data_IF_353258358682
#
_entry.id   IF_353258358682
#
_cell.length_a   1.000
_cell.length_b   1.000
_cell.length_c   1.000
_cell.angle_alpha   90.00
_cell.angle_beta   90.00
_cell.angle_gamma   90.00
#
_symmetry.space_group_name_H-M   'P 1'
#
loop_
_entity.id
_entity.type
_entity.pdbx_description
1 polymer ?
2 non-polymer ?
3 non-polymer ?
4 water ?
#
# COMPACT_ATOMS: atom_id res chain seq x y z
N UNK A 18 -16.22 -9.88 -13.33
CA UNK A 18 -15.15 -9.23 -12.53
C UNK A 18 -15.67 -8.81 -11.15
N UNK A 19 -15.00 -9.21 -10.07
CA UNK A 19 -15.41 -8.88 -8.68
C UNK A 19 -14.60 -7.75 -8.11
N UNK A 20 -13.62 -7.23 -8.87
CA UNK A 20 -12.73 -6.14 -8.38
C UNK A 20 -12.73 -5.00 -9.42
N UNK A 21 -13.85 -4.34 -9.62
CA UNK A 21 -13.91 -3.37 -10.72
C UNK A 21 -14.46 -2.03 -10.22
N UNK A 22 -15.35 -1.99 -9.23
CA UNK A 22 -15.93 -0.71 -8.71
C UNK A 22 -15.42 -0.47 -7.28
N UNK A 23 -15.08 0.77 -6.97
CA UNK A 23 -14.79 1.21 -5.59
C UNK A 23 -16.01 1.97 -5.05
N UNK A 24 -16.42 1.58 -3.86
CA UNK A 24 -17.52 2.19 -3.12
C UNK A 24 -17.01 2.72 -1.81
N UNK A 25 -17.73 3.72 -1.25
CA UNK A 25 -17.46 4.20 0.12
C UNK A 25 -17.63 3.01 1.07
N UNK A 26 -16.60 2.71 1.85
CA UNK A 26 -16.59 1.62 2.83
C UNK A 26 -17.68 1.84 3.90
N UNK A 27 -18.03 3.08 4.20
CA UNK A 27 -18.99 3.39 5.29
C UNK A 27 -20.43 3.22 4.80
N UNK A 28 -20.77 3.58 3.57
CA UNK A 28 -22.20 3.61 3.11
C UNK A 28 -22.48 2.85 1.81
N UNK A 29 -21.47 2.52 1.01
CA UNK A 29 -21.73 1.88 -0.29
C UNK A 29 -21.88 2.80 -1.48
N UNK A 30 -21.81 4.13 -1.30
CA UNK A 30 -21.85 5.09 -2.42
C UNK A 30 -20.79 4.70 -3.48
N UNK A 31 -21.17 4.70 -4.74
CA UNK A 31 -20.28 4.48 -5.90
C UNK A 31 -19.27 5.63 -6.00
N UNK A 32 -17.98 5.35 -6.06
CA UNK A 32 -16.92 6.40 -6.01
C UNK A 32 -16.02 6.30 -7.25
N UNK A 33 -15.45 5.14 -7.55
CA UNK A 33 -14.55 5.04 -8.71
C UNK A 33 -14.45 3.60 -9.21
N UNK A 34 -13.45 3.35 -10.05
CA UNK A 34 -13.28 2.07 -10.76
C UNK A 34 -11.81 1.76 -10.78
N UNK A 35 -11.47 0.47 -10.78
CA UNK A 35 -10.06 0.05 -10.94
C UNK A 35 -9.55 0.57 -12.30
N UNK A 36 -10.39 0.58 -13.33
CA UNK A 36 -10.02 1.11 -14.66
C UNK A 36 -9.51 2.56 -14.58
N UNK A 37 -9.93 3.33 -13.58
CA UNK A 37 -9.65 4.79 -13.50
C UNK A 37 -8.43 5.05 -12.60
N UNK A 38 -7.74 4.02 -12.12
CA UNK A 38 -6.50 4.21 -11.34
C UNK A 38 -5.50 4.96 -12.22
N UNK A 39 -4.70 5.83 -11.62
CA UNK A 39 -3.74 6.69 -12.35
C UNK A 39 -2.36 6.54 -11.70
N UNK A 40 -1.34 6.04 -12.43
CA UNK A 40 0.03 6.11 -11.91
C UNK A 40 0.66 7.53 -11.99
N UNK A 41 0.54 8.35 -10.95
CA UNK A 41 1.21 9.68 -10.89
C UNK A 41 2.67 9.45 -10.48
N UNK A 42 3.63 10.00 -11.22
CA UNK A 42 5.07 9.82 -10.94
C UNK A 42 5.50 8.36 -11.01
N UNK A 43 4.74 7.50 -11.68
CA UNK A 43 5.10 6.09 -11.90
C UNK A 43 4.43 5.13 -10.92
N UNK A 44 3.63 5.59 -9.96
CA UNK A 44 2.87 4.67 -9.08
C UNK A 44 1.48 5.26 -8.76
N UNK A 45 0.45 4.40 -8.65
CA UNK A 45 -0.89 4.90 -8.24
C UNK A 45 -0.94 5.04 -6.72
N UNK A 46 -0.06 4.33 -5.97
CA UNK A 46 0.03 4.41 -4.49
C UNK A 46 1.09 5.42 -4.01
N UNK A 47 0.67 6.39 -3.19
CA UNK A 47 1.55 7.42 -2.57
C UNK A 47 1.30 7.42 -1.07
N UNK A 48 2.31 7.18 -0.25
CA UNK A 48 2.12 7.23 1.23
C UNK A 48 2.60 8.60 1.70
N UNK A 49 1.72 9.31 2.40
CA UNK A 49 1.90 10.76 2.71
C UNK A 49 1.49 11.02 4.16
N UNK A 50 1.97 12.13 4.72
CA UNK A 50 1.64 12.61 6.07
C UNK A 50 1.12 14.04 5.93
N UNK A 51 0.05 14.33 6.67
CA UNK A 51 -0.44 15.72 6.83
C UNK A 51 0.38 16.43 7.93
N UNK A 52 0.12 17.75 8.15
CA UNK A 52 0.88 18.50 9.15
C UNK A 52 0.69 18.01 10.60
N UNK A 53 -0.41 17.33 10.86
CA UNK A 53 -0.73 16.72 12.16
C UNK A 53 -0.12 15.30 12.25
N UNK A 54 0.69 14.89 11.26
CA UNK A 54 1.47 13.65 11.28
C UNK A 54 0.64 12.42 10.95
N UNK A 55 -0.61 12.58 10.54
CA UNK A 55 -1.48 11.46 10.16
C UNK A 55 -1.00 10.91 8.83
N UNK A 56 -0.80 9.60 8.77
CA UNK A 56 -0.34 8.89 7.54
C UNK A 56 -1.55 8.44 6.72
N UNK A 57 -1.50 8.66 5.42
CA UNK A 57 -2.54 8.21 4.45
C UNK A 57 -1.84 7.39 3.37
N UNK A 58 -2.40 6.22 3.05
CA UNK A 58 -2.05 5.49 1.81
C UNK A 58 -3.06 5.94 0.74
N UNK A 59 -2.58 6.72 -0.21
CA UNK A 59 -3.43 7.42 -1.19
C UNK A 59 -3.27 6.68 -2.51
N UNK A 60 -4.40 6.45 -3.18
CA UNK A 60 -4.44 5.94 -4.57
C UNK A 60 -4.92 7.08 -5.44
N UNK A 61 -4.21 7.35 -6.52
CA UNK A 61 -4.61 8.36 -7.50
C UNK A 61 -5.63 7.74 -8.47
N UNK A 62 -6.69 8.47 -8.72
CA UNK A 62 -7.70 8.15 -9.76
C UNK A 62 -7.82 9.31 -10.74
N UNK A 63 -7.88 9.03 -12.04
CA UNK A 63 -8.15 10.07 -13.06
C UNK A 63 -9.56 10.64 -12.86
N UNK A 64 -10.48 9.83 -12.35
CA UNK A 64 -11.94 10.13 -12.34
C UNK A 64 -12.53 9.53 -11.08
N UNK A 65 -13.55 10.19 -10.54
CA UNK A 65 -14.32 9.72 -9.39
C UNK A 65 -15.69 10.39 -9.48
N UNK A 66 -16.67 9.80 -8.82
CA UNK A 66 -18.06 10.30 -8.74
C UNK A 66 -18.51 10.16 -7.28
N UNK A 67 -19.70 10.68 -6.96
CA UNK A 67 -20.40 10.45 -5.68
C UNK A 67 -19.71 11.17 -4.52
N UNK A 68 -18.83 12.11 -4.82
CA UNK A 68 -18.10 12.91 -3.81
C UNK A 68 -18.79 14.27 -3.65
N UNK A 69 -18.42 14.96 -2.57
CA UNK A 69 -18.78 16.38 -2.38
C UNK A 69 -17.46 17.09 -2.06
N UNK A 70 -17.06 18.00 -2.92
CA UNK A 70 -15.81 18.80 -2.80
C UNK A 70 -16.11 20.03 -1.95
N UNK A 71 -15.37 20.21 -0.87
CA UNK A 71 -15.69 21.22 0.18
C UNK A 71 -14.71 22.38 0.07
N UNK A 72 -15.21 23.62 0.00
CA UNK A 72 -14.37 24.83 0.03
C UNK A 72 -13.75 25.13 -1.31
N UNK A 73 -12.74 25.97 -1.30
CA UNK A 73 -12.02 26.40 -2.51
C UNK A 73 -10.65 25.75 -2.43
N UNK A 74 -9.93 25.60 -3.56
CA UNK A 74 -8.65 24.90 -3.57
C UNK A 74 -7.61 25.65 -2.73
N UNK A 75 -6.62 24.90 -2.22
CA UNK A 75 -5.44 25.43 -1.49
C UNK A 75 -4.18 24.75 -2.02
N UNK A 76 -3.11 25.48 -2.18
CA UNK A 76 -1.78 24.94 -2.50
C UNK A 76 -1.01 24.51 -1.26
N UNK A 77 -1.51 24.80 -0.04
CA UNK A 77 -0.70 24.67 1.22
C UNK A 77 -0.36 23.18 1.41
N UNK A 78 0.93 22.87 1.47
CA UNK A 78 1.43 21.52 1.84
C UNK A 78 0.92 20.48 0.84
N UNK A 79 0.68 20.86 -0.40
CA UNK A 79 0.20 19.93 -1.44
C UNK A 79 1.23 18.83 -1.59
N UNK A 80 0.76 17.58 -1.57
CA UNK A 80 1.63 16.40 -1.74
C UNK A 80 2.06 16.25 -3.20
N UNK A 81 1.40 16.93 -4.13
CA UNK A 81 1.63 16.80 -5.59
C UNK A 81 1.99 18.17 -6.14
N UNK A 82 3.26 18.32 -6.56
CA UNK A 82 3.87 19.61 -6.97
C UNK A 82 3.00 20.25 -8.04
N UNK A 83 2.60 21.51 -7.89
CA UNK A 83 1.89 22.25 -8.93
C UNK A 83 0.38 22.02 -8.91
N UNK A 84 -0.14 21.24 -7.95
CA UNK A 84 -1.58 21.04 -7.82
C UNK A 84 -2.07 21.67 -6.51
N UNK A 85 -3.26 22.25 -6.57
CA UNK A 85 -4.04 22.75 -5.41
C UNK A 85 -5.09 21.69 -5.06
N UNK A 86 -5.46 21.60 -3.78
CA UNK A 86 -6.34 20.51 -3.31
C UNK A 86 -7.62 21.08 -2.73
N UNK A 87 -8.67 20.26 -2.80
CA UNK A 87 -9.98 20.45 -2.15
C UNK A 87 -10.30 19.17 -1.40
N UNK A 88 -10.87 19.28 -0.21
CA UNK A 88 -11.34 18.12 0.57
C UNK A 88 -12.47 17.43 -0.25
N UNK A 89 -12.38 16.13 -0.39
CA UNK A 89 -13.43 15.29 -1.05
C UNK A 89 -14.08 14.45 0.04
N UNK A 90 -15.34 14.75 0.34
CA UNK A 90 -16.15 13.86 1.20
C UNK A 90 -16.96 12.89 0.32
N UNK A 91 -17.39 11.80 0.94
CA UNK A 91 -18.46 10.95 0.37
C UNK A 91 -19.69 11.84 0.29
N UNK A 92 -20.29 11.98 -0.89
CA UNK A 92 -21.49 12.84 -1.05
C UNK A 92 -22.67 12.26 -0.34
N UNK A 93 -22.62 10.97 0.02
CA UNK A 93 -23.76 10.32 0.69
C UNK A 93 -23.63 10.50 2.21
N UNK A 94 -22.53 10.06 2.79
CA UNK A 94 -22.41 9.88 4.25
C UNK A 94 -21.50 10.93 4.90
N UNK A 95 -20.71 11.66 4.07
CA UNK A 95 -19.83 12.76 4.49
C UNK A 95 -18.51 12.24 5.03
N UNK A 96 -18.21 10.97 4.92
CA UNK A 96 -16.92 10.39 5.37
C UNK A 96 -15.83 11.07 4.52
N UNK A 97 -14.68 11.36 5.14
CA UNK A 97 -13.55 11.97 4.39
C UNK A 97 -12.90 10.92 3.49
N UNK A 98 -13.06 11.00 2.19
CA UNK A 98 -12.50 9.96 1.29
C UNK A 98 -11.16 10.37 0.66
N UNK A 99 -10.81 11.64 0.71
CA UNK A 99 -9.57 12.13 0.11
C UNK A 99 -9.62 13.57 -0.33
N UNK A 100 -9.01 13.85 -1.47
CA UNK A 100 -8.85 15.21 -2.03
C UNK A 100 -9.00 15.20 -3.54
N UNK A 101 -9.50 16.29 -4.08
CA UNK A 101 -9.46 16.55 -5.54
C UNK A 101 -8.28 17.51 -5.79
N UNK A 102 -7.52 17.23 -6.84
CA UNK A 102 -6.35 18.04 -7.21
C UNK A 102 -6.63 18.72 -8.53
N UNK A 103 -6.28 20.01 -8.64
CA UNK A 103 -6.51 20.82 -9.86
C UNK A 103 -5.33 21.77 -10.04
N UNK A 104 -5.24 22.35 -11.23
CA UNK A 104 -4.31 23.45 -11.53
C UNK A 104 -2.95 22.99 -12.00
N UNK A 105 -2.74 21.71 -12.33
CA UNK A 105 -1.42 21.26 -12.87
C UNK A 105 -1.50 20.89 -14.34
N UNK A 106 -0.62 20.02 -14.88
CA UNK A 106 -0.72 19.50 -16.27
C UNK A 106 -0.42 18.01 -16.33
N UNK A 107 -1.03 17.33 -17.32
CA UNK A 107 -0.81 15.90 -17.65
C UNK A 107 -0.88 15.08 -16.35
N UNK A 108 -2.05 14.97 -15.68
CA UNK A 108 -3.27 15.68 -16.05
C UNK A 108 -3.48 17.01 -15.30
N UNK A 109 -4.42 17.84 -15.77
CA UNK A 109 -4.78 19.11 -15.08
C UNK A 109 -5.40 18.77 -13.72
N UNK A 110 -6.19 17.70 -13.65
CA UNK A 110 -6.94 17.30 -12.43
C UNK A 110 -6.85 15.80 -12.21
N UNK A 111 -7.05 15.37 -10.97
CA UNK A 111 -7.12 13.97 -10.53
C UNK A 111 -7.63 13.95 -9.09
N UNK A 112 -7.93 12.75 -8.60
CA UNK A 112 -8.36 12.52 -7.20
C UNK A 112 -7.30 11.72 -6.49
N UNK A 113 -7.01 12.06 -5.27
CA UNK A 113 -6.20 11.26 -4.34
C UNK A 113 -7.12 10.74 -3.27
N UNK A 114 -7.41 9.46 -3.29
CA UNK A 114 -8.42 8.85 -2.39
C UNK A 114 -7.71 7.95 -1.39
N UNK A 115 -8.20 7.96 -0.17
CA UNK A 115 -7.64 7.15 0.94
C UNK A 115 -8.08 5.68 0.77
N UNK A 116 -7.11 4.85 0.44
CA UNK A 116 -7.32 3.46 -0.05
C UNK A 116 -8.21 2.71 0.94
N UNK A 117 -7.94 2.83 2.24
CA UNK A 117 -8.58 1.97 3.27
C UNK A 117 -9.99 2.48 3.57
N UNK A 118 -10.43 3.55 2.91
CA UNK A 118 -11.79 4.10 3.08
C UNK A 118 -12.70 3.69 1.92
N UNK A 119 -12.18 2.87 1.01
CA UNK A 119 -12.94 2.37 -0.16
C UNK A 119 -13.10 0.85 0.01
N UNK A 120 -14.13 0.30 -0.61
CA UNK A 120 -14.37 -1.15 -0.73
C UNK A 120 -14.47 -1.49 -2.23
N UNK A 121 -13.73 -2.50 -2.65
CA UNK A 121 -13.64 -2.91 -4.05
C UNK A 121 -14.60 -4.10 -4.27
N UNK A 122 -15.29 -4.12 -5.38
CA UNK A 122 -16.21 -5.21 -5.70
C UNK A 122 -16.74 -5.18 -7.13
N UNK A 123 -17.72 -6.08 -7.37
CA UNK A 123 -18.28 -6.29 -8.70
C UNK A 123 -19.05 -5.07 -9.20
N UNK A 124 -19.01 -4.87 -10.52
CA UNK A 124 -19.88 -3.92 -11.23
C UNK A 124 -21.29 -4.52 -11.26
N UNK B 20 7.40 -14.29 15.40
CA UNK B 20 6.66 -15.45 16.00
C UNK B 20 5.24 -15.02 16.37
N UNK B 21 4.56 -14.37 15.44
CA UNK B 21 3.13 -14.02 15.58
C UNK B 21 2.24 -14.99 14.74
N UNK B 22 1.16 -15.49 15.37
CA UNK B 22 0.19 -16.39 14.70
C UNK B 22 -1.20 -15.78 14.79
N UNK B 23 -2.01 -16.14 13.84
CA UNK B 23 -3.45 -15.80 13.79
C UNK B 23 -4.23 -17.04 14.19
N UNK B 24 -5.09 -16.88 15.19
CA UNK B 24 -5.98 -17.93 15.68
C UNK B 24 -7.43 -17.59 15.33
N UNK B 25 -8.27 -18.62 15.19
CA UNK B 25 -9.73 -18.44 15.11
C UNK B 25 -10.15 -17.70 16.39
N UNK B 26 -10.82 -16.59 16.22
CA UNK B 26 -11.25 -15.74 17.36
C UNK B 26 -12.30 -16.50 18.18
N UNK B 27 -13.07 -17.40 17.56
CA UNK B 27 -14.17 -18.12 18.28
C UNK B 27 -13.59 -19.26 19.12
N UNK B 28 -12.63 -20.03 18.63
CA UNK B 28 -12.21 -21.29 19.31
C UNK B 28 -10.71 -21.35 19.63
N UNK B 29 -9.89 -20.48 19.01
CA UNK B 29 -8.44 -20.43 19.35
C UNK B 29 -7.60 -21.32 18.45
N UNK B 30 -8.18 -22.03 17.50
CA UNK B 30 -7.38 -22.91 16.62
C UNK B 30 -6.39 -22.03 15.85
N UNK B 31 -5.13 -22.44 15.77
CA UNK B 31 -4.10 -21.81 14.90
C UNK B 31 -4.54 -21.93 13.43
N UNK B 32 -4.55 -20.80 12.72
CA UNK B 32 -5.03 -20.73 11.31
C UNK B 32 -3.90 -20.31 10.40
N UNK B 33 -3.18 -19.22 10.72
CA UNK B 33 -2.12 -18.73 9.84
C UNK B 33 -1.08 -17.96 10.65
N UNK B 34 -0.08 -17.45 9.96
CA UNK B 34 1.13 -16.85 10.57
C UNK B 34 1.38 -15.50 9.92
N UNK B 35 1.87 -14.53 10.68
CA UNK B 35 2.27 -13.22 10.12
C UNK B 35 3.34 -13.44 9.02
N UNK B 36 4.22 -14.42 9.19
CA UNK B 36 5.28 -14.70 8.16
C UNK B 36 4.63 -15.01 6.81
N UNK B 37 3.37 -15.46 6.77
CA UNK B 37 2.70 -15.89 5.53
C UNK B 37 1.86 -14.79 4.93
N UNK B 38 1.86 -13.59 5.50
CA UNK B 38 1.13 -12.45 4.86
C UNK B 38 1.62 -12.27 3.43
N UNK B 39 0.69 -12.00 2.52
CA UNK B 39 0.94 -11.97 1.06
C UNK B 39 0.37 -10.67 0.51
N UNK B 40 1.23 -9.77 -0.01
CA UNK B 40 0.72 -8.51 -0.58
C UNK B 40 0.19 -8.72 -2.02
N UNK B 41 -1.05 -9.16 -2.18
CA UNK B 41 -1.71 -9.41 -3.48
C UNK B 41 -2.10 -8.07 -4.08
N UNK B 42 -1.72 -7.83 -5.34
CA UNK B 42 -1.87 -6.54 -6.02
C UNK B 42 -1.21 -5.40 -5.26
N UNK B 43 -0.21 -5.70 -4.43
CA UNK B 43 0.59 -4.69 -3.71
C UNK B 43 0.16 -4.45 -2.26
N UNK B 44 -0.96 -4.98 -1.76
CA UNK B 44 -1.14 -4.97 -0.29
C UNK B 44 -1.81 -6.23 0.23
N UNK B 45 -1.57 -6.52 1.49
CA UNK B 45 -2.10 -7.73 2.16
C UNK B 45 -3.54 -7.45 2.62
N UNK B 46 -3.92 -6.19 2.84
CA UNK B 46 -5.31 -5.83 3.24
C UNK B 46 -6.11 -5.42 2.00
N UNK B 47 -7.26 -6.01 1.81
CA UNK B 47 -8.26 -5.66 0.78
C UNK B 47 -9.60 -5.47 1.48
N UNK B 48 -10.18 -4.28 1.34
CA UNK B 48 -11.60 -4.06 1.71
C UNK B 48 -12.43 -4.27 0.46
N UNK B 49 -13.42 -5.17 0.55
CA UNK B 49 -14.15 -5.77 -0.60
C UNK B 49 -15.63 -5.84 -0.22
N UNK B 50 -16.50 -5.87 -1.22
CA UNK B 50 -17.94 -6.10 -1.03
C UNK B 50 -18.35 -7.24 -1.98
N UNK B 51 -19.28 -8.04 -1.50
CA UNK B 51 -19.84 -9.17 -2.26
C UNK B 51 -21.04 -8.66 -3.07
N UNK B 52 -21.64 -9.54 -3.90
CA UNK B 52 -22.75 -9.10 -4.75
C UNK B 52 -24.00 -8.74 -3.94
N UNK B 53 -24.11 -9.18 -2.70
CA UNK B 53 -25.24 -8.80 -1.80
C UNK B 53 -24.90 -7.48 -1.06
N UNK B 54 -23.74 -6.87 -1.35
CA UNK B 54 -23.31 -5.58 -0.79
C UNK B 54 -22.71 -5.71 0.60
N UNK B 55 -22.44 -6.91 1.09
CA UNK B 55 -21.83 -7.08 2.41
C UNK B 55 -20.35 -6.73 2.29
N UNK B 56 -19.85 -5.92 3.19
CA UNK B 56 -18.42 -5.45 3.16
C UNK B 56 -17.59 -6.33 4.07
N UNK B 57 -16.41 -6.74 3.61
CA UNK B 57 -15.42 -7.52 4.39
C UNK B 57 -14.05 -6.84 4.30
N UNK B 58 -13.28 -6.95 5.36
CA UNK B 58 -11.85 -6.54 5.36
C UNK B 58 -11.02 -7.82 5.39
N UNK B 59 -10.35 -8.13 4.29
CA UNK B 59 -9.63 -9.39 4.08
C UNK B 59 -8.13 -9.13 4.17
N UNK B 60 -7.41 -10.03 4.83
CA UNK B 60 -5.92 -10.08 4.83
C UNK B 60 -5.52 -11.33 4.05
N UNK B 61 -4.57 -11.22 3.14
CA UNK B 61 -4.12 -12.31 2.25
C UNK B 61 -2.95 -13.02 2.89
N UNK B 62 -3.01 -14.35 2.90
CA UNK B 62 -1.94 -15.23 3.42
C UNK B 62 -1.60 -16.27 2.36
N UNK B 63 -0.33 -16.66 2.20
CA UNK B 63 0.11 -17.70 1.25
C UNK B 63 -0.48 -19.08 1.63
N UNK B 64 -0.52 -19.38 2.93
CA UNK B 64 -0.88 -20.72 3.48
C UNK B 64 -1.74 -20.49 4.69
N UNK B 65 -2.43 -21.55 5.08
CA UNK B 65 -3.24 -21.61 6.30
C UNK B 65 -3.35 -23.08 6.69
N UNK B 66 -3.75 -23.32 7.93
CA UNK B 66 -4.06 -24.67 8.43
C UNK B 66 -5.33 -24.58 9.28
N UNK B 67 -5.91 -25.74 9.58
CA UNK B 67 -7.03 -25.85 10.51
C UNK B 67 -8.32 -25.39 9.89
N UNK B 68 -8.36 -25.11 8.59
CA UNK B 68 -9.63 -24.67 7.93
C UNK B 68 -10.32 -25.91 7.30
N UNK B 69 -11.57 -25.77 6.92
CA UNK B 69 -12.31 -26.68 6.07
C UNK B 69 -12.85 -25.86 4.89
N UNK B 70 -12.45 -26.20 3.68
CA UNK B 70 -12.87 -25.56 2.43
C UNK B 70 -14.11 -26.31 1.97
N UNK B 71 -15.18 -25.59 1.69
CA UNK B 71 -16.46 -26.24 1.35
C UNK B 71 -16.87 -25.83 -0.06
N UNK B 72 -17.40 -26.77 -0.81
CA UNK B 72 -17.95 -26.55 -2.16
C UNK B 72 -16.88 -26.68 -3.23
N UNK B 73 -17.28 -26.57 -4.49
CA UNK B 73 -16.37 -26.60 -5.64
C UNK B 73 -15.93 -25.16 -5.91
N UNK B 74 -14.73 -24.95 -6.48
CA UNK B 74 -14.26 -23.59 -6.70
C UNK B 74 -15.17 -22.85 -7.69
N UNK B 75 -15.32 -21.55 -7.50
CA UNK B 75 -16.15 -20.68 -8.38
C UNK B 75 -15.30 -19.48 -8.82
N UNK B 76 -15.41 -19.14 -10.09
CA UNK B 76 -14.83 -17.92 -10.70
C UNK B 76 -15.72 -16.71 -10.47
N UNK B 77 -16.97 -16.92 -10.05
CA UNK B 77 -18.03 -15.86 -10.13
C UNK B 77 -17.65 -14.76 -9.15
N UNK B 78 -17.48 -13.53 -9.62
CA UNK B 78 -17.31 -12.33 -8.77
C UNK B 78 -16.08 -12.50 -7.87
N UNK B 79 -15.07 -13.22 -8.35
CA UNK B 79 -13.80 -13.34 -7.64
C UNK B 79 -13.22 -11.93 -7.39
N UNK B 80 -12.79 -11.64 -6.18
CA UNK B 80 -12.13 -10.35 -5.85
C UNK B 80 -10.73 -10.30 -6.42
N UNK B 81 -10.16 -11.45 -6.80
CA UNK B 81 -8.77 -11.54 -7.30
C UNK B 81 -8.78 -12.14 -8.70
N UNK B 82 -8.41 -11.31 -9.68
CA UNK B 82 -8.43 -11.62 -11.12
C UNK B 82 -7.63 -12.89 -11.36
N UNK B 83 -8.22 -13.87 -12.05
CA UNK B 83 -7.51 -15.11 -12.44
C UNK B 83 -7.58 -16.18 -11.37
N UNK B 84 -8.31 -15.96 -10.29
CA UNK B 84 -8.47 -16.97 -9.19
C UNK B 84 -9.93 -17.39 -9.07
N UNK B 85 -10.14 -18.68 -8.79
CA UNK B 85 -11.41 -19.28 -8.31
C UNK B 85 -11.41 -19.36 -6.78
N UNK B 86 -12.58 -19.26 -6.14
CA UNK B 86 -12.65 -19.20 -4.66
C UNK B 86 -13.49 -20.34 -4.12
N UNK B 87 -13.18 -20.75 -2.90
CA UNK B 87 -13.97 -21.69 -2.07
C UNK B 87 -14.12 -21.07 -0.68
N UNK B 88 -15.25 -21.27 -0.05
CA UNK B 88 -15.51 -20.80 1.33
C UNK B 88 -14.60 -21.57 2.29
N UNK B 89 -13.96 -20.84 3.19
CA UNK B 89 -13.09 -21.40 4.24
C UNK B 89 -13.75 -21.22 5.61
N UNK B 90 -14.08 -22.34 6.25
CA UNK B 90 -14.53 -22.37 7.67
C UNK B 90 -13.38 -22.77 8.57
N UNK B 91 -13.43 -22.39 9.86
CA UNK B 91 -12.65 -23.04 10.91
C UNK B 91 -13.02 -24.52 10.93
N UNK B 92 -12.05 -25.42 10.78
CA UNK B 92 -12.32 -26.87 10.77
C UNK B 92 -12.79 -27.34 12.14
N UNK B 93 -12.46 -26.56 13.18
CA UNK B 93 -12.73 -26.96 14.57
C UNK B 93 -14.12 -26.47 15.00
N UNK B 94 -14.46 -25.21 14.80
CA UNK B 94 -15.74 -24.64 15.33
C UNK B 94 -16.71 -24.22 14.24
N UNK B 95 -16.31 -24.18 12.97
CA UNK B 95 -17.23 -23.87 11.85
C UNK B 95 -17.38 -22.37 11.58
N UNK B 96 -16.67 -21.49 12.31
CA UNK B 96 -16.71 -20.03 12.09
C UNK B 96 -16.27 -19.75 10.64
N UNK B 97 -16.97 -18.84 9.94
CA UNK B 97 -16.60 -18.44 8.57
C UNK B 97 -15.39 -17.54 8.63
N UNK B 98 -14.20 -18.01 8.23
CA UNK B 98 -12.97 -17.23 8.44
C UNK B 98 -12.54 -16.59 7.12
N UNK B 99 -13.10 -16.95 5.96
CA UNK B 99 -12.73 -16.34 4.68
C UNK B 99 -12.90 -17.27 3.49
N UNK B 100 -11.95 -17.21 2.56
CA UNK B 100 -11.95 -17.92 1.27
C UNK B 100 -10.56 -18.42 0.91
N UNK B 101 -10.52 -19.53 0.21
CA UNK B 101 -9.29 -20.02 -0.45
C UNK B 101 -9.36 -19.71 -1.94
N UNK B 102 -8.25 -19.34 -2.54
CA UNK B 102 -8.16 -18.92 -3.96
C UNK B 102 -7.26 -19.92 -4.66
N UNK B 103 -7.62 -20.32 -5.86
CA UNK B 103 -6.84 -21.31 -6.63
C UNK B 103 -6.93 -21.02 -8.12
N UNK B 104 -6.08 -21.70 -8.90
CA UNK B 104 -6.10 -21.75 -10.38
C UNK B 104 -5.42 -20.56 -11.04
N UNK B 105 -4.63 -19.77 -10.30
CA UNK B 105 -3.83 -18.67 -10.87
C UNK B 105 -2.36 -19.02 -10.96
N UNK B 106 -1.50 -18.00 -11.05
CA UNK B 106 -0.03 -18.17 -11.13
C UNK B 106 0.64 -17.17 -10.19
N UNK B 107 1.75 -17.59 -9.58
CA UNK B 107 2.63 -16.75 -8.75
C UNK B 107 1.80 -15.88 -7.81
N UNK B 108 1.14 -16.46 -6.78
CA UNK B 108 1.10 -17.91 -6.58
C UNK B 108 -0.13 -18.58 -7.19
N UNK B 109 -0.11 -19.90 -7.27
CA UNK B 109 -1.27 -20.70 -7.73
C UNK B 109 -2.43 -20.55 -6.75
N UNK B 110 -2.14 -20.50 -5.46
CA UNK B 110 -3.16 -20.53 -4.39
C UNK B 110 -2.79 -19.55 -3.28
N UNK B 111 -3.80 -19.10 -2.52
CA UNK B 111 -3.62 -18.24 -1.33
C UNK B 111 -4.97 -18.14 -0.63
N UNK B 112 -4.96 -17.59 0.55
CA UNK B 112 -6.17 -17.37 1.37
C UNK B 112 -6.46 -15.89 1.52
N UNK B 113 -7.75 -15.55 1.50
CA UNK B 113 -8.21 -14.24 1.97
C UNK B 113 -9.03 -14.46 3.21
N UNK B 114 -8.48 -14.07 4.36
CA UNK B 114 -9.10 -14.34 5.68
C UNK B 114 -9.65 -13.03 6.23
N UNK B 115 -10.79 -13.13 6.89
CA UNK B 115 -11.48 -11.98 7.51
C UNK B 115 -10.75 -11.60 8.79
N UNK B 116 -10.10 -10.43 8.78
CA UNK B 116 -9.19 -9.99 9.85
C UNK B 116 -9.95 -9.98 11.18
N UNK B 117 -11.17 -9.48 11.19
CA UNK B 117 -11.95 -9.31 12.45
C UNK B 117 -12.37 -10.66 13.04
N UNK B 118 -12.18 -11.76 12.32
CA UNK B 118 -12.55 -13.12 12.79
C UNK B 118 -11.32 -13.90 13.27
N UNK B 119 -10.18 -13.25 13.22
CA UNK B 119 -8.90 -13.83 13.72
C UNK B 119 -8.45 -13.05 14.96
N UNK B 120 -7.63 -13.69 15.80
CA UNK B 120 -6.92 -13.06 16.93
C UNK B 120 -5.42 -13.26 16.70
N UNK B 121 -4.65 -12.20 16.63
CA UNK B 121 -3.17 -12.27 16.46
C UNK B 121 -2.57 -12.32 17.84
N UNK B 122 -1.55 -13.13 18.01
CA UNK B 122 -0.82 -13.22 19.27
C UNK B 122 0.41 -14.09 19.11
N UNK B 123 1.21 -14.20 20.19
CA UNK B 123 2.49 -14.89 20.15
C UNK B 123 2.31 -16.40 19.93
N UNK B 124 3.25 -16.97 19.17
CA UNK B 124 3.45 -18.42 19.01
C UNK B 124 3.92 -19.00 20.34
N UNK C 18 5.55 21.00 -1.80
CA UNK C 18 5.31 21.89 -0.63
C UNK C 18 5.05 21.09 0.68
N UNK C 19 4.25 20.02 0.57
CA UNK C 19 4.06 19.05 1.66
C UNK C 19 4.89 17.81 1.44
N UNK C 20 5.96 17.89 0.63
CA UNK C 20 6.92 16.79 0.43
C UNK C 20 8.36 17.24 0.77
N UNK C 21 8.58 17.78 1.97
CA UNK C 21 9.91 18.27 2.43
C UNK C 21 10.60 17.31 3.41
N UNK C 22 9.87 16.43 4.11
CA UNK C 22 10.45 15.48 5.10
C UNK C 22 10.12 14.08 4.61
N UNK C 23 11.11 13.20 4.58
CA UNK C 23 10.96 11.81 4.09
C UNK C 23 11.00 10.90 5.31
N UNK C 24 9.99 10.03 5.42
CA UNK C 24 9.81 9.15 6.59
C UNK C 24 9.69 7.71 6.12
N UNK C 25 9.93 6.78 7.01
CA UNK C 25 9.63 5.35 6.75
C UNK C 25 8.12 5.22 6.48
N UNK C 26 7.75 4.65 5.32
CA UNK C 26 6.34 4.40 4.91
C UNK C 26 5.64 3.51 5.94
N UNK C 27 6.35 2.60 6.60
CA UNK C 27 5.70 1.55 7.44
C UNK C 27 5.40 2.13 8.82
N UNK C 28 6.27 2.96 9.40
CA UNK C 28 6.12 3.39 10.81
C UNK C 28 6.22 4.92 10.99
N UNK C 29 6.69 5.67 10.01
CA UNK C 29 6.75 7.15 10.12
C UNK C 29 8.06 7.67 10.70
N UNK C 30 9.03 6.82 11.03
CA UNK C 30 10.38 7.28 11.48
C UNK C 30 10.93 8.31 10.50
N UNK C 31 11.39 9.45 11.02
CA UNK C 31 12.04 10.53 10.23
C UNK C 31 13.37 10.00 9.68
N UNK C 32 13.59 10.13 8.37
CA UNK C 32 14.82 9.58 7.73
C UNK C 32 15.64 10.72 7.12
N UNK C 33 15.06 11.56 6.28
CA UNK C 33 15.82 12.67 5.66
C UNK C 33 14.88 13.81 5.24
N UNK C 34 15.44 14.79 4.54
CA UNK C 34 14.71 16.03 4.17
C UNK C 34 15.21 16.51 2.81
N UNK C 35 14.35 17.25 2.11
CA UNK C 35 14.61 17.80 0.76
C UNK C 35 15.93 18.59 0.79
N UNK C 36 16.27 19.31 1.86
CA UNK C 36 17.55 20.07 1.98
C UNK C 36 18.75 19.15 1.74
N UNK C 37 18.65 17.86 2.07
CA UNK C 37 19.81 16.94 2.00
C UNK C 37 19.77 16.11 0.71
N UNK C 38 18.82 16.36 -0.19
CA UNK C 38 18.81 15.70 -1.50
C UNK C 38 20.11 16.02 -2.23
N UNK C 39 20.51 15.09 -3.07
CA UNK C 39 21.42 15.38 -4.21
C UNK C 39 20.69 15.16 -5.54
N UNK C 40 20.41 16.21 -6.34
CA UNK C 40 19.99 16.01 -7.72
C UNK C 40 21.08 15.53 -8.70
N UNK C 41 20.79 14.55 -9.56
CA UNK C 41 21.67 14.19 -10.72
C UNK C 41 21.41 15.20 -11.83
N UNK C 46 14.93 11.79 -8.40
CA UNK C 46 14.50 10.38 -8.63
C UNK C 46 15.39 9.77 -9.72
N UNK C 47 15.90 8.57 -9.48
CA UNK C 47 16.68 7.78 -10.47
C UNK C 47 15.98 6.45 -10.66
N UNK C 48 15.57 6.12 -11.90
CA UNK C 48 15.06 4.77 -12.24
C UNK C 48 16.27 3.84 -12.46
N UNK C 49 16.37 2.82 -11.63
CA UNK C 49 17.42 1.76 -11.68
C UNK C 49 16.73 0.41 -11.62
N UNK C 50 17.45 -0.62 -12.07
CA UNK C 50 16.98 -2.03 -12.13
C UNK C 50 17.95 -2.85 -11.29
N UNK C 51 17.41 -3.68 -10.43
CA UNK C 51 18.22 -4.69 -9.69
C UNK C 51 18.63 -5.80 -10.67
N UNK C 52 19.41 -6.80 -10.23
CA UNK C 52 19.87 -7.86 -11.12
C UNK C 52 18.72 -8.70 -11.73
N UNK C 53 17.54 -8.69 -11.09
CA UNK C 53 16.34 -9.40 -11.60
C UNK C 53 15.59 -8.52 -12.60
N UNK C 54 16.06 -7.29 -12.85
CA UNK C 54 15.41 -6.31 -13.73
C UNK C 54 14.16 -5.68 -13.09
N UNK C 55 13.96 -5.82 -11.78
CA UNK C 55 12.89 -5.07 -11.09
C UNK C 55 13.30 -3.59 -11.03
N UNK C 56 12.39 -2.68 -11.37
CA UNK C 56 12.61 -1.20 -11.28
C UNK C 56 12.48 -0.71 -9.83
N UNK C 57 13.42 0.14 -9.41
CA UNK C 57 13.32 1.00 -8.21
C UNK C 57 13.48 2.47 -8.64
N UNK C 58 12.74 3.35 -7.98
CA UNK C 58 12.95 4.82 -8.03
C UNK C 58 13.74 5.18 -6.77
N UNK C 59 14.98 5.62 -6.95
CA UNK C 59 15.91 5.86 -5.83
C UNK C 59 16.10 7.38 -5.66
N UNK C 60 16.03 7.86 -4.42
CA UNK C 60 16.41 9.25 -4.08
C UNK C 60 17.75 9.21 -3.35
N UNK C 61 18.71 10.03 -3.77
CA UNK C 61 20.04 10.13 -3.14
C UNK C 61 20.05 11.33 -2.18
N UNK C 62 20.53 11.08 -0.95
CA UNK C 62 20.63 12.09 0.15
C UNK C 62 22.07 12.14 0.68
N UNK C 63 22.59 13.33 0.96
CA UNK C 63 23.94 13.54 1.52
C UNK C 63 23.92 13.09 2.98
N UNK C 64 22.77 13.21 3.67
CA UNK C 64 22.67 12.95 5.13
C UNK C 64 21.35 12.25 5.40
N UNK C 65 21.31 11.37 6.39
CA UNK C 65 20.05 10.77 6.87
C UNK C 65 20.18 10.52 8.37
N UNK C 66 19.05 10.18 9.00
CA UNK C 66 19.02 9.75 10.42
C UNK C 66 18.04 8.58 10.53
N UNK C 67 18.05 7.91 11.69
CA UNK C 67 17.00 6.95 12.06
C UNK C 67 17.10 5.65 11.28
N UNK C 68 18.21 5.42 10.57
CA UNK C 68 18.44 4.12 9.90
C UNK C 68 19.33 3.24 10.79
N UNK C 69 19.43 1.96 10.43
CA UNK C 69 20.47 1.05 10.96
C UNK C 69 21.12 0.40 9.73
N UNK C 70 22.44 0.63 9.57
CA UNK C 70 23.22 0.10 8.43
C UNK C 70 23.75 -1.26 8.88
N UNK C 71 23.47 -2.31 8.12
CA UNK C 71 23.81 -3.69 8.59
C UNK C 71 24.77 -4.33 7.58
N UNK C 72 25.62 -5.24 8.04
CA UNK C 72 26.47 -6.09 7.20
C UNK C 72 27.72 -5.38 6.74
N UNK C 73 28.49 -6.07 5.90
CA UNK C 73 29.73 -5.54 5.30
C UNK C 73 29.35 -4.90 3.97
N UNK C 74 30.12 -3.89 3.51
CA UNK C 74 29.86 -3.27 2.20
C UNK C 74 30.01 -4.29 1.08
N UNK C 75 29.30 -4.09 -0.03
CA UNK C 75 29.41 -4.92 -1.25
C UNK C 75 29.51 -4.00 -2.47
N UNK C 76 30.37 -4.38 -3.42
CA UNK C 76 30.45 -3.77 -4.76
C UNK C 76 29.43 -4.34 -5.73
N UNK C 77 28.73 -5.43 -5.39
CA UNK C 77 27.95 -6.25 -6.37
C UNK C 77 26.84 -5.39 -6.96
N UNK C 78 26.83 -5.23 -8.28
CA UNK C 78 25.73 -4.57 -9.03
C UNK C 78 25.48 -3.14 -8.49
N UNK C 79 26.50 -2.47 -7.97
CA UNK C 79 26.34 -1.10 -7.42
C UNK C 79 25.81 -0.21 -8.55
N UNK C 80 24.76 0.56 -8.26
CA UNK C 80 24.16 1.49 -9.24
C UNK C 80 25.05 2.71 -9.43
N UNK C 81 26.02 2.94 -8.53
CA UNK C 81 26.84 4.18 -8.51
C UNK C 81 28.31 3.76 -8.60
N UNK C 82 28.94 4.07 -9.75
CA UNK C 82 30.31 3.62 -10.11
C UNK C 82 31.25 4.07 -9.00
N UNK C 83 32.07 3.16 -8.46
CA UNK C 83 33.10 3.48 -7.46
C UNK C 83 32.56 3.51 -6.03
N UNK C 84 31.29 3.13 -5.81
CA UNK C 84 30.71 3.06 -4.45
C UNK C 84 30.37 1.59 -4.13
N UNK C 85 30.68 1.18 -2.89
CA UNK C 85 30.16 -0.06 -2.24
C UNK C 85 28.91 0.28 -1.42
N UNK C 86 28.00 -0.67 -1.28
CA UNK C 86 26.73 -0.40 -0.57
C UNK C 86 26.59 -1.31 0.65
N UNK C 87 25.82 -0.82 1.62
CA UNK C 87 25.44 -1.52 2.86
C UNK C 87 23.93 -1.33 3.02
N UNK C 88 23.23 -2.35 3.51
CA UNK C 88 21.76 -2.32 3.62
C UNK C 88 21.41 -1.29 4.71
N UNK C 89 20.45 -0.42 4.40
CA UNK C 89 19.92 0.57 5.36
C UNK C 89 18.50 0.14 5.73
N UNK C 90 18.32 -0.25 6.99
CA UNK C 90 16.96 -0.52 7.55
C UNK C 90 16.47 0.71 8.31
N UNK C 91 15.15 0.84 8.40
CA UNK C 91 14.51 1.76 9.37
C UNK C 91 14.95 1.31 10.78
N UNK C 92 15.51 2.22 11.57
CA UNK C 92 15.92 1.90 12.96
C UNK C 92 14.71 1.64 13.85
N UNK C 93 13.53 2.08 13.44
CA UNK C 93 12.34 1.99 14.30
C UNK C 93 11.62 0.66 14.06
N UNK C 94 11.35 0.31 12.80
CA UNK C 94 10.51 -0.87 12.49
C UNK C 94 11.32 -1.95 11.75
N UNK C 95 12.51 -1.67 11.24
CA UNK C 95 13.31 -2.72 10.57
C UNK C 95 13.03 -2.84 9.07
N UNK C 96 12.11 -2.04 8.52
CA UNK C 96 11.77 -2.06 7.08
C UNK C 96 13.03 -1.73 6.25
N UNK C 97 13.23 -2.42 5.14
CA UNK C 97 14.35 -2.14 4.20
C UNK C 97 14.07 -0.82 3.45
N UNK C 98 14.80 0.27 3.75
CA UNK C 98 14.48 1.56 3.10
C UNK C 98 15.43 1.86 1.93
N UNK C 99 16.61 1.23 1.91
CA UNK C 99 17.59 1.51 0.84
C UNK C 99 19.00 1.07 1.24
N UNK C 100 19.99 1.88 0.86
CA UNK C 100 21.42 1.54 1.02
C UNK C 100 22.24 2.75 1.41
N UNK C 101 23.33 2.50 2.10
CA UNK C 101 24.35 3.55 2.32
C UNK C 101 25.49 3.24 1.36
N UNK C 102 26.01 4.25 0.70
CA UNK C 102 27.09 4.11 -0.29
C UNK C 102 28.35 4.75 0.27
N UNK C 103 29.50 4.10 0.04
CA UNK C 103 30.81 4.57 0.59
C UNK C 103 31.93 4.21 -0.40
N UNK C 104 33.06 4.89 -0.23
CA UNK C 104 34.35 4.56 -0.88
C UNK C 104 34.56 5.33 -2.16
N UNK C 105 33.74 6.33 -2.47
CA UNK C 105 33.92 7.17 -3.67
C UNK C 105 34.48 8.56 -3.32
N UNK C 106 34.29 9.53 -4.20
CA UNK C 106 34.68 10.96 -3.99
C UNK C 106 33.55 11.86 -4.48
N UNK C 107 33.39 13.02 -3.82
CA UNK C 107 32.44 14.11 -4.19
C UNK C 107 31.09 13.51 -4.52
N UNK C 108 30.33 12.98 -3.53
CA UNK C 108 30.81 12.81 -2.16
C UNK C 108 31.41 11.42 -1.87
N UNK C 109 32.13 11.29 -0.75
CA UNK C 109 32.69 10.00 -0.30
C UNK C 109 31.54 9.02 -0.01
N UNK C 110 30.46 9.53 0.59
CA UNK C 110 29.35 8.73 1.12
C UNK C 110 28.03 9.43 0.81
N UNK C 111 26.94 8.65 0.78
CA UNK C 111 25.57 9.15 0.58
C UNK C 111 24.61 7.99 0.81
N UNK C 112 23.34 8.32 0.88
CA UNK C 112 22.27 7.34 1.12
C UNK C 112 21.41 7.27 -0.15
N UNK C 113 21.16 6.07 -0.64
CA UNK C 113 20.23 5.82 -1.76
C UNK C 113 19.01 5.13 -1.24
N UNK C 114 17.89 5.83 -1.13
CA UNK C 114 16.68 5.32 -0.45
C UNK C 114 15.58 5.10 -1.48
N UNK C 115 14.78 4.07 -1.29
CA UNK C 115 13.75 3.60 -2.25
C UNK C 115 12.51 4.49 -2.08
N UNK C 116 12.10 5.20 -3.13
CA UNK C 116 10.90 6.08 -3.10
C UNK C 116 9.69 5.31 -2.57
N UNK C 117 9.48 4.08 -3.02
CA UNK C 117 8.25 3.30 -2.70
C UNK C 117 8.30 2.78 -1.25
N UNK C 118 9.40 3.02 -0.53
CA UNK C 118 9.53 2.61 0.89
C UNK C 118 9.41 3.82 1.81
N UNK C 119 9.22 5.00 1.25
CA UNK C 119 9.20 6.27 1.99
C UNK C 119 7.81 6.89 1.89
N UNK C 120 7.50 7.76 2.85
CA UNK C 120 6.32 8.65 2.88
C UNK C 120 6.82 10.11 2.96
N UNK C 121 6.11 11.03 2.30
CA UNK C 121 6.54 12.45 2.18
C UNK C 121 5.56 13.25 3.02
N UNK C 122 6.04 14.30 3.68
CA UNK C 122 5.16 15.28 4.30
C UNK C 122 5.86 16.62 4.55
N UNK C 123 5.09 17.60 5.05
CA UNK C 123 5.62 18.94 5.26
C UNK C 123 6.65 18.97 6.42
N UNK C 124 7.54 19.95 6.39
CA UNK C 124 8.53 20.25 7.46
C UNK C 124 7.80 20.52 8.80
X LIG D 1 -20.07 7.11 2.30
X LIG E 1 -2.48 17.58 0.52
X LIG E 1 -3.94 17.47 0.81
X LIG E 1 -4.35 18.07 2.15
X LIG E 1 -3.43 17.64 3.29
X LIG E 1 -2.82 20.77 4.38
X LIG E 1 -1.11 17.73 3.78
X LIG E 1 -2.01 17.46 -0.60
X LIG E 1 -1.64 17.79 1.60
X LIG E 1 -3.99 21.03 6.94
X LIG E 1 -1.97 17.74 2.93
X LIG E 1 -3.71 18.39 4.55
X LIG E 1 -4.66 18.54 6.55
X LIG E 1 -3.46 19.69 4.99
X LIG E 1 -2.74 21.97 5.10
X LIG E 1 -3.30 22.08 6.37
X LIG E 1 -4.05 19.80 6.27
X LIG E 1 -4.47 17.74 5.49
X LIG F 1 -12.65 -21.95 15.33
X LIG G 1 -14.91 -13.57 -3.57
X LIG G 1 -15.27 -14.56 -2.51
X LIG G 1 -16.74 -14.90 -2.44
X LIG G 1 -17.59 -13.66 -2.42
X LIG G 1 -19.71 -14.50 -4.80
X LIG G 1 -17.99 -11.78 -3.89
X LIG G 1 -13.79 -13.46 -4.01
X LIG G 1 -15.93 -12.72 -4.00
X LIG G 1 -22.27 -14.77 -3.61
X LIG G 1 -17.21 -12.64 -3.50
X LIG G 1 -19.04 -13.98 -2.46
X LIG G 1 -20.99 -14.23 -1.44
X LIG G 1 -19.90 -14.31 -3.43
X LIG G 1 -20.81 -14.84 -5.56
X LIG G 1 -22.08 -14.96 -4.98
X LIG G 1 -21.16 -14.46 -2.82
X LIG G 1 -19.69 -13.95 -1.24
X LIG H 1 9.99 2.15 9.94
X LIG I 1 22.70 -1.36 -5.53
X LIG I 1 22.01 -1.63 -4.23
X LIG I 1 21.44 -3.05 -4.17
X LIG I 1 20.56 -3.32 -5.38
X LIG I 1 22.01 -6.06 -5.38
X LIG I 1 21.07 -3.67 -7.69
X LIG I 1 23.43 -0.40 -5.68
X LIG I 1 22.42 -2.23 -6.57
X LIG I 1 20.22 -8.18 -4.86
X LIG I 1 21.36 -3.12 -6.65
X LIG I 1 19.95 -4.66 -5.21
X LIG I 1 18.44 -6.28 -4.80
X LIG I 1 20.65 -5.84 -5.19
X LIG I 1 22.45 -7.36 -5.32
X LIG I 1 21.55 -8.41 -5.07
X LIG I 1 19.74 -6.88 -4.94
X LIG I 1 18.58 -4.94 -4.96
#
# INVERSE_FOLDING_TARGET
>A
AMPLDAGGQNSTQMVLAPGASIFRCRQCGQTISRRDWLLPMGGDHEHVVFNPAGMIFRVWCFSLAQGLRLIGAPSGEFSWFKGYDWTIALCGQCGSHLGWHYEGGSQPQTFFGLIKDRLAEGPAD
>B
AMPLDAGGQNSTQMVLAPGASIFRCRQCGQTISRRDWLLPMGGDHEHVVFNPAGMIFRVWCFSLAQGLRLIGAPSGEFSWFKGYDWTIALCGQCGSHLGWHYEGGSQPQTFFGLIKDRLAEGPAD
>C
AMPLDAGGQNSTQMVLAPGASIFRCRQCGQTISRRDWLLPMGGDHEHVVFNPAGMIFRVWCFSLAQGLRLIGAPSGEFSWFKGYDWTIALCGQCGSHLGWHYEGGSQPQTFFGLIKDRLAEGPAD
>D hetero
1 ZN ZN
>E hetero
1 A1IW6 C1 C2 C3 C4 C9 O2 O1 N1 C12 C13 N2 C6 C8 C10 C11 C7 C5
>F hetero
1 ZN ZN
>G hetero
1 A1IW6 C1 C2 C3 C4 C9 O2 O1 N1 C12 C13 N2 C6 C8 C10 C11 C7 C5
>H hetero
1 ZN ZN
>I hetero
1 A1IW6 C1 C2 C3 C4 C9 O2 O1 N1 C12 C13 N2 C6 C8 C10 C11 C7 C5
#
